data_IF_443914312561
#
_entry.id   IF_443914312561
#
_cell.length_a   1.000
_cell.length_b   1.000
_cell.length_c   1.000
_cell.angle_alpha   90.00
_cell.angle_beta   90.00
_cell.angle_gamma   90.00
#
_symmetry.space_group_name_H-M   'P 1'
#
loop_
_entity.id
_entity.type
_entity.pdbx_description
1 polymer ?
#
# COMPACT_ATOMS: atom_id res chain seq x y z
N UNK A 1 1.15 9.03 -8.02
CA UNK A 1 0.80 9.70 -6.42
C UNK A 1 1.75 9.37 -5.15
N UNK A 2 2.03 10.02 -4.50
CA UNK A 2 2.72 10.39 -3.73
C UNK A 2 1.61 10.58 -2.41
N UNK A 3 2.42 8.86 -1.48
CA UNK A 3 1.38 8.49 -0.21
C UNK A 3 1.64 9.14 1.11
N UNK A 4 0.55 10.16 1.39
CA UNK A 4 0.87 10.90 2.86
C UNK A 4 1.56 10.02 3.47
N UNK A 5 2.53 10.67 4.45
CA UNK A 5 3.48 10.01 5.54
C UNK A 5 2.56 9.73 6.39
N UNK A 6 3.14 8.42 7.25
CA UNK A 6 1.79 8.11 8.44
C UNK A 6 1.86 9.01 9.70
N UNK A 7 2.95 9.71 9.96
CA UNK A 7 3.07 10.66 10.91
C UNK A 7 2.03 11.95 10.52
N UNK A 8 2.12 12.32 9.46
CA UNK A 8 0.88 13.29 9.29
C UNK A 8 -0.67 12.52 8.95
N UNK A 9 -0.54 11.56 9.10
CA UNK A 9 -2.08 11.07 9.19
C UNK A 9 -2.22 11.04 10.78
N UNK A 10 -1.46 10.04 11.28
CA UNK A 10 -1.32 10.27 12.95
C UNK A 10 -1.62 11.45 13.74
N UNK A 11 -0.89 12.61 13.10
CA UNK A 11 -0.75 13.82 13.73
C UNK A 11 -2.70 14.53 13.49
N UNK A 12 -2.49 14.48 12.39
CA UNK A 12 -4.13 14.89 11.86
C UNK A 12 -5.34 14.22 12.63
N UNK A 13 -5.35 12.80 13.11
CA UNK A 13 -6.33 12.19 13.57
C UNK A 13 -6.37 12.04 14.95
N UNK A 14 -5.30 12.38 15.64
CA UNK A 14 -4.99 13.00 16.66
C UNK A 14 -5.58 14.38 17.14
N UNK A 15 -5.21 15.39 16.61
CA UNK A 15 -6.13 16.43 16.74
C UNK A 15 -7.45 16.66 16.66
N UNK A 16 -8.02 15.73 15.96
CA UNK A 16 -9.11 15.43 15.37
C UNK A 16 -10.04 14.86 17.04
N UNK A 17 -9.34 14.23 17.16
CA UNK A 17 -9.77 13.20 18.97
C UNK A 17 -9.31 14.20 20.22
N UNK A 18 -8.38 15.33 19.84
CA UNK A 18 -8.20 16.21 20.97
C UNK A 18 -9.46 17.32 21.19
N UNK A 19 -9.98 17.11 20.57
CA UNK A 19 -11.36 18.11 19.94
C UNK A 19 -11.37 19.36 19.02
N UNK A 20 -10.25 19.00 18.12
CA UNK A 20 -10.20 20.07 17.13
C UNK A 20 -11.66 19.41 15.96
N UNK A 21 -12.30 20.62 15.52
CA UNK A 21 -13.24 20.37 14.15
C UNK A 21 -12.47 19.84 13.10
N UNK A 22 -13.24 19.15 12.60
CA UNK A 22 -12.84 18.62 11.17
C UNK A 22 -12.46 19.95 9.67
N UNK A 23 -13.05 20.83 9.81
CA UNK A 23 -12.68 21.97 9.29
C UNK A 23 -11.30 22.33 9.66
N UNK A 24 -10.83 23.06 11.19
CA UNK A 24 -9.61 23.29 11.88
C UNK A 24 -8.44 22.29 11.51
N UNK A 25 -8.52 20.85 11.35
CA UNK A 25 -7.46 19.84 11.09
C UNK A 25 -7.89 20.00 9.96
N UNK A 26 -8.28 20.20 9.08
CA UNK A 26 -8.07 20.69 7.37
C UNK A 26 -7.05 21.75 7.05
N UNK A 27 -7.73 22.70 7.00
CA UNK A 27 -6.31 23.90 7.70
C UNK A 27 -4.88 23.50 8.08
N UNK A 28 -5.16 23.32 9.43
CA UNK A 28 -3.52 23.13 9.72
C UNK A 28 -2.46 22.09 9.14
N UNK A 29 -3.17 21.41 8.23
CA UNK A 29 -2.49 20.07 8.30
C UNK A 29 -2.54 20.16 6.70
N UNK A 30 -3.19 21.16 5.89
CA UNK A 30 -3.25 21.23 4.66
C UNK A 30 -3.38 19.89 3.88
N UNK A 31 -5.07 19.50 3.88
CA UNK A 31 -5.22 18.04 3.73
C UNK A 31 -6.44 18.25 3.36
N UNK A 32 -7.39 17.85 2.15
CA UNK A 32 -9.05 17.68 2.04
C UNK A 32 -9.39 16.78 3.06
N UNK A 33 -10.79 17.71 3.50
CA UNK A 33 -11.85 17.19 4.31
C UNK A 33 -12.05 15.66 3.79
N UNK A 34 -12.27 14.97 2.78
CA UNK A 34 -12.88 13.84 2.28
C UNK A 34 -11.20 12.81 2.75
N UNK A 35 -9.65 12.98 2.68
CA UNK A 35 -9.20 12.50 3.50
C UNK A 35 -8.97 12.44 4.58
N UNK A 36 -9.11 13.42 5.73
CA UNK A 36 -9.36 13.52 6.60
C UNK A 36 -10.65 12.18 7.05
N UNK A 37 -11.57 11.99 6.61
CA UNK A 37 -12.71 11.60 7.02
C UNK A 37 -12.36 9.64 6.90
N UNK A 38 -11.56 9.49 5.38
CA UNK A 38 -11.11 8.59 5.11
C UNK A 38 -9.81 8.17 6.01
N UNK A 39 -9.36 8.77 6.75
CA UNK A 39 -8.35 8.27 7.88
C UNK A 39 -9.08 8.00 8.92
N UNK A 40 -10.12 8.99 9.39
CA UNK A 40 -10.95 8.66 10.41
C UNK A 40 -11.90 7.03 10.22
N UNK A 41 -12.54 6.81 9.49
CA UNK A 41 -13.11 5.72 8.98
C UNK A 41 -11.61 4.72 9.19
N UNK A 42 -10.84 4.38 8.65
CA UNK A 42 -9.86 3.38 8.58
C UNK A 42 -9.26 3.87 10.17
N UNK A 43 -8.98 4.40 10.44
CA UNK A 43 -8.70 3.84 12.09
C UNK A 43 -9.62 3.75 13.01
N UNK A 44 -11.28 3.91 12.57
CA UNK A 44 -12.22 3.25 13.45
C UNK A 44 -11.97 1.48 13.53
N UNK A 45 -11.90 1.18 11.76
CA UNK A 45 -11.90 0.03 11.66
C UNK A 45 -11.08 -0.63 12.08
N UNK A 46 -9.68 -0.22 12.03
CA UNK A 46 -8.14 -1.12 11.78
C UNK A 46 -7.64 -0.87 13.34
N UNK A 47 -7.73 0.35 13.48
CA UNK A 47 -6.59 0.88 14.65
C UNK A 47 -5.57 1.54 14.60
N UNK A 48 -5.43 1.34 12.74
CA UNK A 48 -4.19 1.76 12.61
C UNK A 48 -4.34 2.72 11.28
N UNK A 49 -3.07 3.16 10.92
CA UNK A 49 -3.31 3.96 9.77
C UNK A 49 -2.29 4.29 8.77
N UNK A 50 -1.39 2.54 8.82
CA UNK A 50 -0.71 2.54 7.93
C UNK A 50 -1.16 2.23 6.59
N UNK A 51 -0.24 3.32 5.32
CA UNK A 51 -0.47 2.57 4.30
C UNK A 51 -0.72 1.18 3.66
N UNK A 52 -1.64 1.06 2.87
CA UNK A 52 -2.02 -0.38 2.46
C UNK A 52 -0.80 -0.28 1.62
N UNK A 53 0.90 -1.00 1.75
CA UNK A 53 2.01 -1.37 0.89
C UNK A 53 1.67 -2.61 0.22
N UNK A 54 0.23 -2.33 -0.60
CA UNK A 54 0.13 -3.35 -1.57
C UNK A 54 0.96 -2.96 -3.11
N UNK A 55 2.02 -3.29 -2.75
CA UNK A 55 2.98 -3.41 -3.87
C UNK A 55 1.99 -3.75 -4.87
N UNK A 56 2.41 -3.09 -6.86
CA UNK A 56 1.24 -3.89 -7.31
C UNK A 56 2.71 -5.32 -7.65
N UNK A 57 1.82 -6.51 -7.49
CA UNK A 57 2.63 -7.73 -7.97
C UNK A 57 2.37 -7.56 -9.14
N UNK A 58 3.51 -8.00 -9.80
CA UNK A 58 3.35 -8.05 -11.42
C UNK A 58 2.64 -9.17 -11.61
N UNK A 59 2.31 -9.32 -12.83
CA UNK A 59 1.73 -10.47 -13.38
C UNK A 59 2.43 -11.90 -13.17
N UNK A 60 1.42 -12.41 -12.38
CA UNK A 60 1.43 -14.13 -12.07
C UNK A 60 2.69 -14.28 -12.83
N UNK A 61 3.71 -15.06 -12.39
CA UNK A 61 4.75 -16.20 -13.00
C UNK A 61 4.15 -16.74 -13.99
N UNK A 62 4.55 -17.01 -15.00
CA UNK A 62 4.45 -17.53 -16.27
C UNK A 62 5.05 -19.05 -15.69
N UNK A 63 5.84 -19.04 -15.26
CA UNK A 63 6.35 -20.61 -14.70
C UNK A 63 5.75 -21.00 -13.62
N UNK A 64 4.55 -22.11 -13.63
CA UNK A 64 4.03 -21.65 -11.95
C UNK A 64 4.65 -23.53 -11.07
N UNK A 65 5.27 -24.18 -11.92
CA UNK A 65 6.45 -25.58 -11.39
C UNK A 65 7.08 -25.39 -11.99
N UNK A 66 8.14 -25.29 -10.83
CA UNK A 66 9.15 -25.00 -10.91
C UNK A 66 10.33 -26.45 -11.47
N UNK A 67 9.36 -27.80 -10.55
CA UNK A 67 10.03 -29.13 -10.56
C UNK A 67 9.78 -29.50 -11.93
N UNK A 68 9.08 -29.44 -12.80
CA UNK A 68 8.67 -29.96 -14.03
C UNK A 68 9.73 -29.01 -14.77
N UNK A 69 9.58 -27.98 -15.29
CA UNK A 69 10.46 -27.10 -15.62
C UNK A 69 11.96 -27.10 -15.81
N UNK A 70 12.47 -27.59 -14.40
CA UNK A 70 13.98 -28.20 -14.04
C UNK A 70 13.82 -29.36 -14.72
N UNK A 71 13.05 -30.00 -14.76
CA UNK A 71 13.21 -31.49 -15.07
C UNK A 71 13.50 -31.49 -16.40
N UNK A 72 12.53 -30.62 -17.31
CA UNK A 72 12.42 -30.23 -18.82
C UNK A 72 14.09 -29.92 -19.31
N UNK A 73 14.36 -28.51 -18.77
CA UNK A 73 15.77 -27.96 -18.87
C UNK A 73 16.98 -29.04 -18.93
N UNK A 74 16.58 -30.35 -17.58
CA UNK A 74 17.97 -31.31 -17.88
C UNK A 74 17.92 -31.97 -18.92
N UNK A 75 16.54 -32.64 -19.46
CA UNK A 75 16.26 -33.48 -20.48
C UNK A 75 16.23 -33.10 -21.65
N UNK A 76 16.70 -31.67 -21.58
CA UNK A 76 16.57 -31.23 -23.32
C UNK A 76 17.82 -30.69 -23.73
N UNK A 77 18.39 -30.99 -25.08
CA UNK A 77 19.70 -30.70 -25.65
C UNK A 77 18.99 -29.36 -26.55
N UNK A 78 20.25 -28.32 -25.79
CA UNK A 78 19.74 -27.09 -26.82
C UNK A 78 20.93 -26.86 -27.46
N UNK A 79 20.45 -26.61 -28.95
CA UNK A 79 21.99 -25.95 -29.77
C UNK A 79 22.05 -24.43 -29.44
N UNK A 80 23.53 -24.33 -28.80
CA UNK A 80 23.68 -23.16 -28.58
C UNK A 80 24.28 -22.49 -30.14
N UNK A 81 23.62 -21.04 -30.67
CA UNK A 81 23.96 -20.84 -31.86
C UNK A 81 25.37 -20.11 -31.70
N UNK A 82 26.37 -20.68 -32.42
CA UNK A 82 28.37 -20.14 -32.04
C UNK A 82 28.02 -18.47 -33.03
#
# INVERSE_FOLDING_TARGET
MSCYSIDLRQRAVNAHINGKSKSQTCRDFQISRPTLDKWLSQFTEQGHLNPITKYQKGHSHIITDWESFTQFVQNTTFDTLK
#
